data_IF_091028725709
#
_entry.id   IF_091028725709
#
_cell.length_a   1.000
_cell.length_b   1.000
_cell.length_c   1.000
_cell.angle_alpha   90.00
_cell.angle_beta   90.00
_cell.angle_gamma   90.00
#
_symmetry.space_group_name_H-M   'P 1'
#
loop_
_entity.id
_entity.type
_entity.pdbx_description
1 polymer ?
#
# COMPACT_ATOMS: atom_id res chain seq x y z
N UNK A 1 -6.75 10.06 0.12
CA UNK A 1 -6.96 10.22 -1.83
C UNK A 1 -8.52 9.13 -1.19
N UNK A 2 -9.16 9.73 -2.29
CA UNK A 2 -10.07 8.65 -2.82
C UNK A 2 -9.56 7.45 -3.44
N UNK A 3 -10.39 6.18 -3.28
CA UNK A 3 -10.37 5.21 -3.44
C UNK A 3 -10.84 4.77 -4.42
N UNK A 4 -10.42 5.32 -5.89
CA UNK A 4 -10.64 4.88 -6.77
C UNK A 4 -10.89 3.23 -7.74
N UNK A 5 -10.17 2.47 -6.96
CA UNK A 5 -9.97 1.45 -7.69
C UNK A 5 -11.36 0.41 -6.80
N UNK A 6 -11.83 0.59 -5.59
CA UNK A 6 -12.71 0.16 -4.87
C UNK A 6 -13.94 0.48 -5.64
N UNK A 7 -14.28 2.29 -5.85
CA UNK A 7 -15.12 2.84 -6.39
C UNK A 7 -15.73 2.10 -7.99
N UNK A 8 -14.55 2.10 -8.54
CA UNK A 8 -14.97 1.79 -9.96
C UNK A 8 -15.11 0.03 -9.86
N UNK A 9 -14.41 -0.68 -9.04
CA UNK A 9 -15.10 -2.24 -8.74
C UNK A 9 -16.33 -2.54 -8.78
N UNK A 10 -16.43 -1.71 -7.32
CA UNK A 10 -17.91 -1.77 -6.80
C UNK A 10 -19.28 -1.69 -8.18
N UNK A 11 -18.76 -0.29 -8.47
CA UNK A 11 -19.82 -0.15 -9.66
C UNK A 11 -19.88 -0.82 -11.48
N UNK A 12 -18.46 -1.75 -11.31
CA UNK A 12 -19.06 -2.36 -12.46
C UNK A 12 -19.46 -3.50 -12.28
N UNK A 13 -19.00 -4.06 -10.57
CA UNK A 13 -20.27 -4.93 -10.72
C UNK A 13 -21.71 -4.92 -9.58
N UNK A 14 -22.11 -3.65 -9.99
CA UNK A 14 -23.14 -3.05 -9.35
C UNK A 14 -24.05 -3.05 -8.43
N UNK A 15 -23.12 -2.84 -7.12
CA UNK A 15 -23.29 -2.88 -5.90
C UNK A 15 -23.29 -0.94 -5.39
N UNK A 16 -24.31 -1.03 -4.87
CA UNK A 16 -24.51 0.75 -4.10
C UNK A 16 -24.11 0.72 -3.27
N UNK A 17 -23.28 2.07 -2.56
CA UNK A 17 -22.66 2.42 -1.32
C UNK A 17 -23.49 1.86 -0.07
N UNK A 18 -24.67 1.92 -0.15
CA UNK A 18 -25.10 0.86 1.01
C UNK A 18 -25.23 -0.76 0.94
N UNK A 19 -25.31 -1.57 0.23
CA UNK A 19 -24.53 -2.46 0.23
C UNK A 19 -23.49 -2.95 0.92
N UNK A 20 -22.48 -1.95 0.64
CA UNK A 20 -20.97 -1.89 0.83
C UNK A 20 -21.05 -1.46 2.17
N UNK A 21 -22.10 -0.38 2.46
CA UNK A 21 -21.75 -0.26 4.27
C UNK A 21 -22.39 -1.44 5.18
N UNK A 22 -23.08 -2.48 4.64
CA UNK A 22 -24.10 -3.56 5.12
C UNK A 22 -22.39 -4.44 5.41
N UNK A 23 -22.08 -4.51 4.65
CA UNK A 23 -20.74 -5.53 4.62
C UNK A 23 -19.84 -5.39 5.78
N UNK A 24 -19.35 -3.94 5.96
CA UNK A 24 -19.03 -3.62 6.88
C UNK A 24 -19.44 -3.01 8.67
N UNK A 25 -20.64 -3.34 8.53
CA UNK A 25 -21.65 -2.71 9.23
C UNK A 25 -21.37 -1.58 9.48
N UNK A 26 -21.52 -0.57 8.90
CA UNK A 26 -21.88 0.93 9.14
C UNK A 26 -22.83 1.92 8.23
N UNK A 27 -23.12 2.80 8.48
CA UNK A 27 -24.27 3.71 7.39
C UNK A 27 -23.51 4.12 6.27
N UNK A 28 -24.29 4.36 5.51
CA UNK A 28 -23.68 4.78 4.02
C UNK A 28 -23.16 6.11 3.93
N UNK A 29 -23.40 7.03 4.77
CA UNK A 29 -22.43 8.41 5.19
C UNK A 29 -21.25 7.92 5.53
N UNK A 30 -21.26 7.15 6.30
CA UNK A 30 -19.91 6.85 6.71
C UNK A 30 -18.46 5.96 5.70
N UNK A 31 -19.89 5.10 5.17
CA UNK A 31 -19.11 4.15 3.75
C UNK A 31 -18.70 5.35 2.70
N UNK A 32 -19.50 6.03 2.71
CA UNK A 32 -19.00 7.02 1.26
C UNK A 32 -17.91 8.00 1.62
N UNK A 33 -17.35 8.82 3.20
CA UNK A 33 -16.46 9.46 3.91
C UNK A 33 -15.29 8.27 3.61
N UNK A 34 -15.27 6.49 3.63
CA UNK A 34 -14.40 5.86 3.36
C UNK A 34 -14.27 6.08 2.21
N UNK A 35 -14.88 5.41 1.11
CA UNK A 35 -14.77 5.41 -0.49
C UNK A 35 -14.13 6.76 -1.11
N UNK A 36 -14.72 7.80 -0.37
CA UNK A 36 -14.18 8.90 -1.22
C UNK A 36 -13.33 9.68 -0.36
N UNK A 37 -12.22 8.50 0.63
CA UNK A 37 -10.84 9.13 1.32
C UNK A 37 -10.76 10.06 2.32
N UNK A 38 -11.75 10.62 2.72
CA UNK A 38 -12.27 11.38 3.66
C UNK A 38 -11.91 10.61 5.49
N UNK A 39 -11.88 9.76 5.74
CA UNK A 39 -12.10 9.24 6.50
C UNK A 39 -11.04 7.30 6.46
N UNK A 40 -10.17 6.80 6.85
CA UNK A 40 -9.29 5.83 7.06
C UNK A 40 -10.22 4.27 7.33
N UNK A 41 -10.06 3.43 6.06
CA UNK A 41 -10.40 2.33 6.32
C UNK A 41 -9.58 1.14 7.11
N UNK A 42 -10.10 0.33 8.15
CA UNK A 42 -9.47 -0.84 8.68
C UNK A 42 -8.74 -1.92 7.54
N UNK A 43 -7.60 -2.36 8.06
CA UNK A 43 -7.28 -3.28 7.17
C UNK A 43 -8.63 -4.44 7.16
N UNK A 44 -8.71 -4.68 8.36
CA UNK A 44 -10.21 -5.32 8.65
C UNK A 44 -11.69 -5.20 7.42
N UNK A 45 -11.80 -4.06 7.45
CA UNK A 45 -12.63 -3.54 6.42
C UNK A 45 -12.37 -3.91 4.99
N UNK A 46 -11.52 -3.36 4.82
CA UNK A 46 -10.49 -4.22 3.12
C UNK A 46 -10.84 -5.28 3.08
N UNK A 47 -10.14 -6.59 3.88
CA UNK A 47 -10.67 -7.60 3.92
C UNK A 47 -12.36 -8.34 3.70
N UNK A 48 -12.94 -7.52 4.49
CA UNK A 48 -14.24 -7.58 4.21
C UNK A 48 -14.68 -7.72 3.01
N UNK A 49 -14.75 -6.54 2.48
CA UNK A 49 -15.11 -5.93 0.94
C UNK A 49 -14.48 -6.53 0.37
N UNK A 50 -12.49 -6.82 0.13
CA UNK A 50 -12.67 -7.93 -1.00
C UNK A 50 -13.13 -9.21 -1.12
N UNK A 51 -13.49 -9.93 0.29
CA UNK A 51 -14.68 -11.36 0.01
C UNK A 51 -15.59 -10.69 0.11
N UNK A 52 -16.40 -9.82 -0.15
CA UNK A 52 -17.88 -9.60 -0.86
C UNK A 52 -17.77 -9.35 -2.18
N UNK A 53 -17.02 -8.33 -3.00
CA UNK A 53 -16.74 -8.49 -3.76
C UNK A 53 -15.58 -9.60 -4.69
N UNK A 54 -15.68 -10.67 -3.97
CA UNK A 54 -14.51 -12.13 -4.54
C UNK A 54 -13.03 -11.71 -5.06
N UNK A 55 -12.79 -10.68 -4.82
CA UNK A 55 -11.08 -10.48 -5.72
C UNK A 55 -10.24 -10.20 -4.33
N UNK A 56 -8.89 -10.47 -4.61
CA UNK A 56 -7.52 -9.93 -3.79
C UNK A 56 -7.76 -8.87 -3.40
N UNK A 57 -7.15 -8.38 -2.19
CA UNK A 57 -7.28 -7.26 -1.38
C UNK A 57 -6.51 -6.40 -2.10
N UNK A 58 -5.38 -6.36 -2.57
CA UNK A 58 -4.54 -6.11 -3.43
C UNK A 58 -5.05 -5.16 -4.99
N UNK A 59 -6.27 -5.83 -5.35
CA UNK A 59 -7.31 -4.95 -6.29
C UNK A 59 -7.63 -3.91 -6.02
N UNK A 60 -8.45 -3.64 -5.12
CA UNK A 60 -8.85 -2.80 -4.26
C UNK A 60 -8.72 -1.65 -3.21
N UNK A 61 -7.23 -2.31 -2.53
CA UNK A 61 -6.41 -1.88 -1.67
C UNK A 61 -5.69 -0.17 -2.50
N UNK A 62 -6.29 0.76 -1.77
CA UNK A 62 -5.26 2.29 -2.47
C UNK A 62 -4.81 2.70 -0.81
N UNK A 63 -3.76 2.36 -0.32
CA UNK A 63 -2.90 2.88 0.73
C UNK A 63 -2.65 4.46 0.74
N UNK A 64 -3.00 4.69 1.93
CA UNK A 64 -2.39 6.36 2.15
C UNK A 64 -1.17 6.13 1.72
N UNK A 65 -0.02 7.41 0.64
CA UNK A 65 0.72 7.46 1.21
C UNK A 65 0.81 7.83 2.48
N UNK A 66 2.20 7.13 2.83
CA UNK A 66 2.63 7.50 4.45
C UNK A 66 3.88 8.62 4.12
N UNK A 67 3.21 10.15 4.33
CA UNK A 67 4.36 11.35 4.03
C UNK A 67 4.56 11.62 5.57
N UNK A 68 4.46 10.70 6.89
CA UNK A 68 5.08 10.66 7.51
C UNK A 68 6.51 9.92 7.99
N UNK A 69 7.47 10.46 8.41
CA UNK A 69 8.34 9.86 8.28
C UNK A 69 8.20 8.63 9.25
N UNK A 70 8.31 6.78 9.16
CA UNK A 70 8.02 6.31 10.01
C UNK A 70 9.56 6.20 10.66
N UNK A 71 9.82 5.95 12.04
CA UNK A 71 10.79 6.16 13.22
C UNK A 71 11.08 4.82 12.71
N UNK A 72 12.00 4.94 11.99
CA UNK A 72 13.28 3.63 11.83
C UNK A 72 13.76 3.25 13.06
N UNK A 73 13.42 2.49 13.50
CA UNK A 73 13.93 1.80 14.99
C UNK A 73 15.11 1.32 14.06
N UNK A 74 16.33 1.54 15.01
CA UNK A 74 17.67 1.37 14.23
C UNK A 74 18.26 2.11 13.42
N UNK A 75 17.96 2.91 13.45
CA UNK A 75 18.14 3.93 11.96
C UNK A 75 20.12 3.91 11.75
N UNK A 76 20.67 4.09 12.72
CA UNK A 76 22.09 3.85 12.82
C UNK A 76 22.62 2.68 12.08
N UNK A 77 21.69 1.80 12.74
CA UNK A 77 22.43 0.14 12.31
C UNK A 77 22.26 0.00 10.98
N UNK A 78 21.26 0.48 10.17
CA UNK A 78 20.64 0.52 8.67
C UNK A 78 21.66 1.06 8.02
N UNK A 79 21.72 2.52 8.36
CA UNK A 79 22.63 3.84 7.62
C UNK A 79 23.61 2.99 7.70
N UNK A 80 24.58 1.94 8.60
CA UNK A 80 25.69 1.22 9.27
C UNK A 80 25.94 0.29 8.05
N UNK A 81 24.95 -0.39 7.82
CA UNK A 81 25.02 -1.59 7.14
C UNK A 81 24.79 -1.23 5.88
N UNK A 82 24.39 -0.31 5.20
CA UNK A 82 24.00 0.50 3.56
C UNK A 82 25.58 0.59 3.63
N UNK A 83 25.80 1.73 4.17
CA UNK A 83 27.65 2.25 3.68
C UNK A 83 28.56 0.67 3.75
N UNK A 84 28.55 0.15 4.89
CA UNK A 84 29.10 -1.22 4.14
C UNK A 84 28.75 -2.07 2.86
N UNK A 85 27.59 -2.39 2.48
CA UNK A 85 27.38 -2.41 1.72
C UNK A 85 27.58 -2.11 0.16
N UNK A 86 27.70 -0.41 0.49
CA UNK A 86 28.25 0.74 -0.67
C UNK A 86 29.62 0.27 -0.80
N UNK A 87 30.32 -0.08 0.05
CA UNK A 87 31.72 0.20 -0.17
C UNK A 87 32.45 -1.29 -0.73
N UNK A 88 31.69 -2.47 -0.27
CA UNK A 88 31.49 -3.46 -0.73
C UNK A 88 31.22 -3.56 -2.33
N UNK A 89 30.33 -3.34 -2.50
CA UNK A 89 29.78 -2.78 -4.05
C UNK A 89 30.87 -2.25 -4.64
N UNK A 90 31.47 -1.05 -4.40
CA UNK A 90 32.52 -0.24 -4.67
C UNK A 90 33.75 -1.13 -5.37
N UNK A 91 33.84 -2.02 -4.87
CA UNK A 91 34.93 -2.50 -4.44
C UNK A 91 34.76 -3.75 -5.54
N UNK A 92 33.26 -4.47 -5.98
CA UNK A 92 33.38 -5.00 -6.90
C UNK A 92 33.47 -4.61 -8.34
N UNK A 93 32.62 -3.15 -8.27
CA UNK A 93 32.82 -2.52 -9.55
C UNK A 93 34.17 -2.29 -9.87
N UNK A 94 34.97 -1.97 -9.18
CA UNK A 94 36.03 -1.52 -9.70
C UNK A 94 36.92 -2.66 -10.47
N UNK A 95 36.65 -4.03 -9.75
CA UNK A 95 37.61 -5.44 -9.98
C UNK A 95 36.60 -5.79 -11.27
N UNK A 96 35.60 -5.72 -11.45
CA UNK A 96 35.12 -5.78 -13.19
C UNK A 96 35.64 -4.74 -14.17
N UNK A 97 36.02 -4.01 -13.72
CA UNK A 97 36.25 -2.81 -14.81
C UNK A 97 37.76 -3.07 -14.77
N UNK A 98 38.26 -3.59 -14.03
CA UNK A 98 40.14 -4.30 -14.39
C UNK A 98 39.61 -5.42 -15.02
N UNK A 99 39.23 -6.73 -15.18
CA UNK A 99 38.96 -7.76 -15.65
C UNK A 99 38.00 -7.33 -16.93
N UNK A 100 37.77 -6.27 -17.25
CA UNK A 100 37.41 -5.94 -18.85
C UNK A 100 38.10 -5.29 -19.48
N UNK A 101 39.01 -4.84 -19.09
CA UNK A 101 40.41 -4.07 -19.31
C UNK A 101 41.19 -5.16 -20.15
N UNK A 102 41.35 -6.44 -19.52
CA UNK A 102 42.30 -7.48 -20.06
C UNK A 102 41.88 -8.24 -21.08
#
# INVERSE_FOLDING_TARGET
MKKEKLMQLRKEKGYTQQQMADVIATDVSNYNRRESGEVKMLRREWDKIARFLDVPVMEIYEGDIITKPIPVKNEAFYIRTIDNLNAYIKLQNEEIERLKKK
#
